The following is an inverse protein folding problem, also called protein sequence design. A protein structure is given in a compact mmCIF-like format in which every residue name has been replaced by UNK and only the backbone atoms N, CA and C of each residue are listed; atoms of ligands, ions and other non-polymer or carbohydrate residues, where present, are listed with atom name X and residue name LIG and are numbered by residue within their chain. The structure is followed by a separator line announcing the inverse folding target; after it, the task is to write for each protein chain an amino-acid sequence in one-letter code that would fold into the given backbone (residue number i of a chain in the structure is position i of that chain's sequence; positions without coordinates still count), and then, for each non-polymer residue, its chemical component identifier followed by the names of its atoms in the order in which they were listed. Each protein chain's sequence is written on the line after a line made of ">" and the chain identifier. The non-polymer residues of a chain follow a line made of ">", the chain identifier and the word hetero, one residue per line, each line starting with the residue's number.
data_IF_253443748161
#
_entry.id   IF_253443748161
#
_cell.length_a   1.000
_cell.length_b   1.000
_cell.length_c   1.000
_cell.angle_alpha   90.00
_cell.angle_beta   90.00
_cell.angle_gamma   90.00
#
_symmetry.space_group_name_H-M   'P 1'
#
loop_
_entity.id
_entity.type
_entity.pdbx_description
1 polymer ?
#
# COMPACT_ATOMS: atom_id res chain seq x y z
N UNK A 1 9.07 14.79 -7.21
CA UNK A 1 7.80 13.63 -6.85
C UNK A 1 6.75 14.33 -7.09
N UNK A 2 6.53 15.33 -7.76
CA UNK A 2 5.35 16.28 -8.27
C UNK A 2 5.07 15.90 -9.67
N UNK A 3 6.05 15.78 -10.57
CA UNK A 3 6.36 15.69 -12.01
C UNK A 3 5.08 14.10 -12.25
N UNK A 4 5.96 13.28 -11.51
CA UNK A 4 5.67 12.09 -11.27
C UNK A 4 3.95 11.47 -11.27
N UNK A 5 3.42 12.01 -10.35
CA UNK A 5 1.95 12.47 -9.76
C UNK A 5 1.26 13.17 -10.86
N UNK A 6 1.59 14.72 -11.64
CA UNK A 6 0.75 14.78 -12.57
C UNK A 6 0.82 14.06 -13.88
N UNK A 7 1.80 13.47 -14.14
CA UNK A 7 1.49 12.57 -15.33
C UNK A 7 0.80 11.35 -15.24
N UNK A 8 0.98 10.52 -13.76
CA UNK A 8 -0.61 9.79 -13.77
C UNK A 8 -1.65 10.55 -13.52
N UNK A 9 -1.86 11.55 -13.22
CA UNK A 9 -3.59 12.22 -13.00
C UNK A 9 -3.92 12.44 -14.24
N UNK A 10 -2.78 12.81 -15.01
CA UNK A 10 -2.96 13.16 -16.55
C UNK A 10 -3.69 11.90 -17.36
N UNK A 11 -2.79 10.75 -17.13
CA UNK A 11 -3.04 9.80 -17.77
C UNK A 11 -4.26 9.47 -17.34
N UNK A 12 -4.91 8.94 -15.88
CA UNK A 12 -6.24 8.63 -15.63
C UNK A 12 -7.16 9.44 -16.26
N UNK A 13 -6.98 11.02 -16.13
CA UNK A 13 -8.32 11.82 -16.51
C UNK A 13 -8.31 11.92 -18.18
N UNK A 14 -7.18 11.14 -18.63
CA UNK A 14 -7.83 11.19 -20.47
C UNK A 14 -8.29 9.53 -20.66
N UNK A 15 -8.01 8.79 -19.87
CA UNK A 15 -8.58 7.44 -19.55
C UNK A 15 -9.90 7.29 -19.59
N UNK A 16 -10.52 8.12 -18.66
CA UNK A 16 -11.91 9.15 -18.29
C UNK A 16 -13.03 9.52 -19.11
N UNK A 17 -11.83 10.49 -20.06
CA UNK A 17 -12.33 11.42 -21.13
C UNK A 17 -12.87 10.85 -22.01
N UNK A 18 -11.86 9.52 -22.61
CA UNK A 18 -12.01 8.54 -23.84
C UNK A 18 -13.20 7.65 -23.19
N UNK A 19 -13.48 6.73 -22.22
CA UNK A 19 -14.52 6.24 -21.62
C UNK A 19 -16.44 6.69 -22.04
N UNK A 20 -16.13 8.28 -21.60
CA UNK A 20 -17.24 8.95 -21.52
C UNK A 20 -17.94 9.15 -22.95
N UNK A 21 -16.50 9.75 -23.74
CA UNK A 21 -16.95 9.76 -25.44
C UNK A 21 -17.44 8.39 -26.13
N UNK A 22 -16.90 7.47 -25.23
CA UNK A 22 -17.68 5.81 -26.41
C UNK A 22 -19.02 5.79 -25.48
N UNK A 23 -19.42 5.96 -24.58
CA UNK A 23 -20.86 5.89 -23.73
C UNK A 23 -22.00 7.00 -24.55
N UNK A 24 -21.66 8.17 -24.89
CA UNK A 24 -22.70 9.30 -25.12
C UNK A 24 -22.73 8.91 -26.95
N UNK A 25 -21.46 8.15 -27.81
CA UNK A 25 -21.57 7.39 -28.76
C UNK A 25 -22.72 6.50 -28.75
N UNK A 26 -22.82 5.21 -28.57
CA UNK A 26 -23.82 4.54 -27.65
C UNK A 26 -25.04 4.73 -27.65
N UNK A 27 -25.02 5.70 -26.89
CA UNK A 27 -26.20 6.41 -26.37
C UNK A 27 -27.22 6.74 -27.58
N UNK A 28 -26.54 7.45 -28.54
CA UNK A 28 -27.05 8.31 -29.61
C UNK A 28 -27.27 7.18 -30.68
N UNK A 29 -27.08 6.40 -30.98
CA UNK A 29 -27.18 5.01 -31.85
C UNK A 29 -28.05 4.13 -31.53
N UNK A 30 -28.48 4.26 -29.80
CA UNK A 30 -29.41 3.37 -29.58
C UNK A 30 -30.99 4.39 -28.98
N UNK A 31 -30.87 5.75 -29.33
CA UNK A 31 -31.39 6.93 -29.60
C UNK A 31 -32.14 7.00 -31.19
N UNK A 32 -31.64 6.80 -32.09
CA UNK A 32 -31.87 6.85 -33.54
C UNK A 32 -32.76 5.55 -34.10
N UNK A 33 -32.04 4.49 -32.92
CA UNK A 33 -32.57 3.19 -33.52
C UNK A 33 -33.92 2.87 -33.09
N UNK A 34 -34.24 3.40 -31.76
CA UNK A 34 -35.37 3.66 -31.29
C UNK A 34 -36.38 4.23 -31.89
N UNK A 35 -36.19 5.59 -32.57
CA UNK A 35 -36.77 6.53 -33.01
C UNK A 35 -37.68 5.47 -34.41
N UNK A 36 -36.87 4.76 -34.70
CA UNK A 36 -36.77 4.21 -36.20
C UNK A 36 -37.41 2.86 -36.16
N UNK A 37 -37.56 2.13 -35.24
CA UNK A 37 -38.58 1.42 -35.15
C UNK A 37 -39.70 1.05 -35.28
N UNK A 38 -40.55 2.14 -35.61
CA UNK A 38 -41.76 1.72 -35.80
C UNK A 38 -42.10 2.41 -37.38
N UNK A 39 -41.02 3.06 -37.75
CA UNK A 39 -41.37 3.40 -39.14
C UNK A 39 -40.61 2.73 -40.50
N UNK A 40 -39.44 2.44 -39.75
CA UNK A 40 -38.56 1.68 -40.95
C UNK A 40 -37.15 0.56 -39.83
N UNK A 41 -38.10 -0.68 -39.57
CA UNK A 41 -37.38 -1.42 -38.28
C UNK A 41 -36.29 -1.88 -38.75
N UNK A 42 -36.15 -2.33 -40.29
CA UNK A 42 -34.57 -2.65 -40.73
C UNK A 42 -33.34 -1.82 -40.60
N UNK A 43 -33.59 -0.70 -40.95
CA UNK A 43 -32.62 0.08 -41.02
C UNK A 43 -32.24 0.42 -39.26
N UNK A 44 -33.15 0.69 -38.17
CA UNK A 44 -33.13 0.29 -36.66
C UNK A 44 -32.55 -0.82 -36.58
N UNK A 45 -32.82 -2.16 -36.78
CA UNK A 45 -31.79 -2.95 -36.90
C UNK A 45 -30.08 -3.22 -37.52
N UNK A 46 -30.02 -2.92 -38.83
CA UNK A 46 -28.73 -2.40 -39.30
C UNK A 46 -27.70 -1.66 -38.11
N UNK A 47 -28.36 -0.80 -37.70
CA UNK A 47 -28.01 0.39 -36.81
C UNK A 47 -27.61 -0.52 -35.43
N UNK A 48 -28.29 -1.12 -34.81
CA UNK A 48 -28.07 -1.58 -33.43
C UNK A 48 -26.97 -2.60 -33.81
N UNK A 49 -26.70 -3.58 -35.02
CA UNK A 49 -26.72 -4.82 -34.99
C UNK A 49 -25.12 -4.16 -35.78
N UNK A 50 -24.82 -3.26 -36.38
CA UNK A 50 -23.45 -2.52 -36.27
C UNK A 50 -22.64 -2.37 -35.50
N UNK A 51 -23.75 -1.88 -34.02
CA UNK A 51 -22.96 -1.48 -32.93
C UNK A 51 -22.06 -2.02 -32.86
N UNK A 52 -20.84 -1.57 -31.70
CA UNK A 52 -19.85 -1.79 -31.49
C UNK A 52 -20.19 -2.44 -30.01
N UNK A 53 -20.22 -3.30 -29.50
CA UNK A 53 -20.70 -3.80 -28.55
C UNK A 53 -19.51 -3.15 -26.89
N UNK A 54 -18.46 -2.69 -27.71
CA UNK A 54 -17.25 -2.55 -26.15
C UNK A 54 -18.06 -1.22 -26.04
N UNK A 55 -18.70 -0.06 -26.77
CA UNK A 55 -19.21 1.14 -26.14
C UNK A 55 -20.52 1.06 -25.18
N UNK A 56 -21.01 -0.52 -25.63
CA UNK A 56 -22.08 -0.87 -24.05
C UNK A 56 -21.59 -0.72 -22.32
N UNK A 57 -21.21 0.05 -22.01
CA UNK A 57 -20.12 0.24 -21.06
C UNK A 57 -20.99 0.14 -19.64
N UNK A 58 -22.32 0.23 -19.74
CA UNK A 58 -23.10 0.36 -18.55
C UNK A 58 -24.22 -1.23 -18.43
N UNK A 59 -24.84 -1.84 -17.49
CA UNK A 59 -25.83 -2.55 -17.41
C UNK A 59 -26.83 -1.99 -18.17
N UNK A 60 -27.29 -0.73 -18.16
CA UNK A 60 -28.42 -0.02 -18.74
C UNK A 60 -28.08 0.14 -20.16
N UNK A 61 -27.17 0.37 -20.81
CA UNK A 61 -26.98 0.29 -22.17
C UNK A 61 -27.29 -1.02 -23.04
N UNK A 62 -26.33 -1.94 -22.30
CA UNK A 62 -26.58 -3.48 -22.79
C UNK A 62 -28.27 -3.73 -22.49
N UNK A 63 -28.79 -3.93 -21.58
CA UNK A 63 -30.46 -4.01 -21.29
C UNK A 63 -31.52 -2.99 -22.44
N UNK A 64 -31.01 -2.05 -22.57
CA UNK A 64 -31.37 -1.04 -23.66
C UNK A 64 -31.24 -1.33 -25.36
N UNK A 65 -30.04 -1.81 -25.08
CA UNK A 65 -29.76 -2.57 -26.91
C UNK A 65 -30.44 -3.88 -26.78
N UNK A 66 -30.69 -4.54 -26.32
CA UNK A 66 -31.30 -6.03 -25.80
C UNK A 66 -32.30 -5.92 -25.96
N UNK A 67 -33.32 -4.59 -25.75
CA UNK A 67 -34.85 -4.68 -26.06
C UNK A 67 -34.91 -3.79 -27.12
N UNK A 68 -34.29 -2.96 -27.67
CA UNK A 68 -34.26 -2.25 -29.03
C UNK A 68 -33.74 -3.64 -30.09
N UNK A 69 -33.00 -4.13 -29.85
CA UNK A 69 -32.50 -5.52 -30.91
C UNK A 69 -33.61 -6.20 -30.77
N UNK A 70 -33.83 -7.06 -29.97
CA UNK A 70 -35.12 -7.78 -29.73
C UNK A 70 -36.92 -7.17 -30.34
N UNK A 71 -36.97 -6.16 -30.39
CA UNK A 71 -38.18 -5.59 -30.99
C UNK A 71 -37.84 -5.11 -32.50
N UNK A 72 -36.46 -4.78 -32.68
CA UNK A 72 -36.64 -4.65 -34.46
C UNK A 72 -36.21 -6.03 -35.26
N UNK A 73 -35.86 -7.54 -34.48
CA UNK A 73 -35.76 -8.36 -35.33
C UNK A 73 -37.04 -8.61 -34.90
N UNK A 74 -38.44 -8.80 -34.45
CA UNK A 74 -39.51 -8.65 -34.15
C UNK A 74 -40.51 -8.30 -35.21
N UNK A 75 -39.66 -7.47 -35.50
CA UNK A 75 -40.45 -5.81 -36.32
C UNK A 75 -40.37 -6.19 -38.08
N UNK A 76 -39.20 -6.81 -38.09
CA UNK A 76 -38.02 -7.26 -39.72
C UNK A 76 -38.86 -8.97 -39.62
N UNK A 77 -39.76 -9.44 -39.05
CA UNK A 77 -40.02 -10.55 -39.31
C UNK A 77 -39.00 -11.93 -39.28
N UNK A 78 -37.63 -11.69 -38.56
CA UNK A 78 -36.46 -12.04 -38.28
C UNK A 78 -36.67 -13.02 -37.39
N UNK A 79 -37.41 -14.45 -37.63
CA UNK A 79 -37.93 -15.10 -36.03
C UNK A 79 -36.16 -15.34 -34.93
N UNK A 80 -36.61 -15.45 -33.81
CA UNK A 80 -36.36 -15.48 -32.71
C UNK A 80 -35.89 -16.74 -32.17
N UNK A 81 -35.01 -17.26 -31.51
CA UNK A 81 -35.76 -18.48 -30.85
C UNK A 81 -36.09 -17.32 -29.16
N UNK A 82 -36.83 -18.22 -28.35
CA UNK A 82 -37.43 -17.62 -27.46
C UNK A 82 -36.92 -16.65 -26.25
N UNK A 83 -35.79 -16.80 -26.03
CA UNK A 83 -35.49 -16.90 -24.39
C UNK A 83 -33.61 -15.88 -24.28
N UNK A 84 -33.42 -15.99 -24.81
CA UNK A 84 -31.70 -15.43 -24.57
C UNK A 84 -31.88 -13.71 -24.51
N UNK A 85 -31.85 -13.06 -25.91
CA UNK A 85 -31.72 -11.57 -25.81
C UNK A 85 -32.41 -10.53 -24.97
N UNK A 86 -33.97 -10.78 -24.95
CA UNK A 86 -34.76 -10.37 -24.50
C UNK A 86 -34.68 -10.48 -22.95
N UNK A 87 -34.75 -11.90 -22.28
CA UNK A 87 -34.81 -11.53 -20.80
C UNK A 87 -33.35 -10.45 -20.41
N UNK A 88 -32.35 -10.08 -20.89
CA UNK A 88 -31.05 -9.83 -20.49
C UNK A 88 -31.95 -7.84 -20.55
N UNK A 89 -32.87 -7.68 -21.02
CA UNK A 89 -33.67 -6.37 -20.92
C UNK A 89 -34.44 -6.66 -19.44
N UNK A 90 -35.28 -7.72 -20.10
CA UNK A 90 -36.23 -7.76 -18.77
C UNK A 90 -35.51 -8.22 -17.60
N UNK A 91 -34.61 -8.75 -16.77
CA UNK A 91 -33.77 -9.06 -15.81
C UNK A 91 -33.22 -7.68 -14.87
N UNK A 92 -32.27 -6.74 -16.45
CA UNK A 92 -32.38 -5.16 -15.68
C UNK A 92 -33.49 -4.65 -15.09
N UNK A 93 -34.26 -4.35 -15.85
CA UNK A 93 -35.56 -3.13 -16.06
C UNK A 93 -36.69 -4.02 -14.94
N UNK A 94 -36.75 -5.19 -14.54
CA UNK A 94 -37.31 -5.87 -13.48
C UNK A 94 -36.85 -5.36 -12.02
N UNK A 95 -35.36 -4.91 -11.92
CA UNK A 95 -34.43 -4.99 -11.07
C UNK A 95 -34.44 -3.16 -10.91
N UNK A 96 -34.57 -2.72 -11.90
CA UNK A 96 -34.74 -1.06 -11.58
C UNK A 96 -35.55 -0.22 -11.51
N UNK A 97 -35.99 1.04 -11.49
CA UNK A 97 -37.09 1.93 -11.38
C UNK A 97 -37.86 2.41 -12.37
N UNK A 98 -37.24 1.82 -13.69
CA UNK A 98 -38.00 2.14 -14.94
C UNK A 98 -38.87 1.08 -15.01
N UNK A 99 -40.16 1.48 -14.32
CA UNK A 99 -41.30 0.63 -14.53
C UNK A 99 -41.75 0.42 -15.88
N UNK A 100 -41.90 1.45 -16.84
CA UNK A 100 -41.97 1.61 -18.30
C UNK A 100 -41.14 0.79 -18.67
N UNK A 101 -40.07 0.61 -19.03
CA UNK A 101 -38.86 -0.06 -19.94
C UNK A 101 -39.49 -1.39 -19.46
N UNK A 102 -39.82 -1.89 -18.09
CA UNK A 102 -39.80 -3.32 -17.13
C UNK A 102 -41.20 -4.02 -18.31
N UNK A 103 -42.30 -2.92 -18.41
CA UNK A 103 -43.28 -3.48 -18.61
C UNK A 103 -42.94 -3.74 -20.25
N UNK A 104 -42.37 -2.83 -20.73
CA UNK A 104 -42.35 -2.90 -22.10
C UNK A 104 -41.57 -3.98 -22.72
N UNK A 105 -40.23 -4.81 -21.77
CA UNK A 105 -39.75 -6.16 -21.93
C UNK A 105 -40.20 -7.01 -21.90
N UNK A 106 -41.58 -6.92 -20.60
CA UNK A 106 -42.45 -8.36 -20.28
C UNK A 106 -43.08 -8.39 -21.75
N UNK A 107 -43.88 -6.98 -22.21
CA UNK A 107 -44.82 -7.40 -23.20
C UNK A 107 -44.18 -7.76 -24.50
N UNK A 108 -42.83 -7.43 -24.65
CA UNK A 108 -42.13 -7.84 -25.85
C UNK A 108 -41.81 -9.03 -25.94
N UNK A 109 -41.58 -9.61 -24.71
CA UNK A 109 -41.06 -11.06 -24.49
C UNK A 109 -42.22 -12.29 -24.55
N UNK A 110 -43.35 -11.94 -24.03
CA UNK A 110 -44.61 -12.21 -24.24
C UNK A 110 -45.05 -12.63 -25.64
N UNK A 111 -44.74 -11.58 -26.55
CA UNK A 111 -44.88 -11.51 -27.81
C UNK A 111 -44.09 -12.29 -28.67
N UNK A 112 -42.46 -12.27 -28.34
CA UNK A 112 -41.74 -13.10 -28.86
C UNK A 112 -42.10 -14.62 -28.84
N UNK A 113 -42.24 -14.91 -27.47
CA UNK A 113 -42.80 -16.44 -27.28
C UNK A 113 -43.80 -17.03 -28.34
N UNK A 114 -44.98 -16.02 -28.40
CA UNK A 114 -46.10 -16.46 -29.01
C UNK A 114 -45.59 -16.93 -30.09
N UNK A 115 -44.89 -15.75 -30.90
CA UNK A 115 -44.42 -15.89 -32.95
C UNK A 115 -43.60 -16.82 -32.67
N UNK A 116 -42.41 -16.86 -31.77
CA UNK A 116 -41.69 -18.32 -31.84
C UNK A 116 -42.12 -19.97 -31.64
N UNK A 117 -43.44 -19.86 -30.70
CA UNK A 117 -44.84 -20.80 -30.50
C UNK A 117 -45.05 -21.28 -32.32
N UNK A 118 -45.43 -20.69 -33.04
CA UNK A 118 -45.88 -20.85 -34.33
C UNK A 118 -44.99 -20.97 -35.48
N UNK A 119 -43.79 -21.31 -35.23
CA UNK A 119 -42.77 -21.81 -36.11
C UNK A 119 -42.90 -23.17 -36.39
N UNK A 120 -43.41 -23.45 -37.26
CA UNK A 120 -43.47 -25.17 -37.62
C UNK A 120 -42.50 -25.93 -37.68
N UNK A 121 -42.23 -27.14 -36.94
CA UNK A 121 -41.54 -27.85 -37.13
C UNK A 121 -40.63 -28.19 -37.88
N UNK A 122 -41.11 -27.60 -39.54
CA UNK A 122 -40.81 -28.22 -40.54
C UNK A 122 -40.16 -27.31 -41.05
N UNK A 123 -40.05 -25.62 -40.65
CA UNK A 123 -39.23 -24.41 -41.20
C UNK A 123 -37.95 -24.36 -40.23
N UNK A 124 -36.76 -25.16 -40.55
CA UNK A 124 -35.71 -25.62 -40.32
C UNK A 124 -34.60 -24.30 -40.89
N UNK A 125 -35.08 -23.64 -41.58
CA UNK A 125 -34.43 -22.27 -41.87
C UNK A 125 -34.61 -21.15 -41.41
N UNK A 126 -35.63 -21.30 -41.21
CA UNK A 126 -36.00 -19.47 -40.16
C UNK A 126 -35.33 -20.18 -38.15
N UNK A 127 -35.53 -21.67 -37.93
CA UNK A 127 -34.63 -21.91 -36.78
C UNK A 127 -32.84 -21.62 -36.92
N UNK A 128 -32.66 -22.09 -38.46
CA UNK A 128 -30.86 -21.86 -38.19
C UNK A 128 -30.77 -20.55 -38.22
N UNK A 129 -31.83 -19.53 -39.01
CA UNK A 129 -31.20 -17.99 -38.66
C UNK A 129 -31.60 -17.96 -37.49
N UNK A 130 -32.37 -17.79 -36.94
CA UNK A 130 -32.34 -17.56 -35.47
C UNK A 130 -31.63 -17.72 -34.26
N UNK A 131 -31.12 -18.80 -34.56
CA UNK A 131 -29.87 -19.36 -33.80
C UNK A 131 -28.25 -18.80 -34.23
N UNK A 132 -28.00 -18.59 -35.47
CA UNK A 132 -27.30 -18.07 -35.90
C UNK A 132 -27.19 -16.15 -35.52
N UNK A 133 -28.07 -15.59 -35.50
CA UNK A 133 -28.23 -14.13 -35.22
C UNK A 133 -28.38 -14.40 -33.34
N UNK A 134 -29.01 -15.44 -32.79
CA UNK A 134 -28.77 -15.75 -31.25
C UNK A 134 -27.32 -15.83 -31.02
N UNK A 135 -26.39 -16.60 -31.78
CA UNK A 135 -25.15 -16.73 -31.33
C UNK A 135 -24.17 -15.75 -31.88
N UNK A 136 -24.37 -14.86 -32.64
CA UNK A 136 -23.73 -14.03 -33.14
C UNK A 136 -23.60 -12.82 -32.05
N UNK A 137 -24.81 -12.58 -31.67
CA UNK A 137 -25.12 -11.38 -30.41
C UNK A 137 -24.28 -11.57 -29.34
N UNK A 138 -24.46 -13.14 -28.57
CA UNK A 138 -23.89 -13.81 -27.81
C UNK A 138 -22.34 -13.57 -27.98
N UNK A 139 -21.76 -14.05 -28.86
CA UNK A 139 -20.28 -14.02 -29.20
C UNK A 139 -19.57 -12.29 -29.26
N UNK A 140 -20.81 -11.40 -29.82
CA UNK A 140 -20.02 -10.32 -29.62
C UNK A 140 -20.00 -9.07 -28.65
N UNK A 141 -21.15 -10.30 -27.23
CA UNK A 141 -21.38 -9.44 -26.02
C UNK A 141 -20.25 -10.32 -25.40
N UNK A 142 -19.80 -11.37 -25.65
CA UNK A 142 -18.32 -12.06 -24.66
C UNK A 142 -16.98 -11.43 -25.25
N UNK A 143 -16.68 -10.58 -26.05
CA UNK A 143 -15.59 -10.42 -26.47
C UNK A 143 -15.35 -9.00 -25.73
N UNK A 144 -16.46 -8.89 -25.61
CA UNK A 144 -16.32 -7.10 -24.36
C UNK A 144 -16.16 -7.81 -22.85
N UNK A 145 -16.77 -8.43 -22.85
CA UNK A 145 -16.88 -9.39 -21.27
C UNK A 145 -15.52 -9.56 -21.08
N UNK A 146 -14.76 -10.16 -21.65
CA UNK A 146 -13.46 -10.83 -21.63
C UNK A 146 -12.19 -9.72 -22.40
N UNK A 147 -12.40 -8.77 -23.07
CA UNK A 147 -11.66 -7.54 -22.90
C UNK A 147 -11.57 -6.89 -21.73
N UNK A 148 -12.86 -6.51 -20.81
CA UNK A 148 -12.88 -6.20 -19.94
C UNK A 148 -12.20 -6.59 -18.34
N UNK A 149 -11.84 -8.69 -18.67
CA UNK A 149 -11.54 -8.96 -17.42
C UNK A 149 -10.42 -8.79 -17.87
N UNK A 150 -9.37 -8.84 -19.14
CA UNK A 150 -8.24 -8.48 -19.42
C UNK A 150 -7.57 -7.13 -18.95
N UNK A 151 -8.04 -6.50 -18.74
CA UNK A 151 -8.06 -5.14 -18.18
C UNK A 151 -8.12 -4.86 -16.79
N UNK A 152 -9.13 -5.50 -16.28
CA UNK A 152 -9.08 -5.39 -14.84
C UNK A 152 -7.69 -6.50 -13.90
N UNK A 153 -7.22 -7.84 -15.05
CA UNK A 153 -6.38 -8.53 -14.34
C UNK A 153 -5.33 -7.40 -14.53
N UNK A 154 -5.13 -6.79 -15.71
CA UNK A 154 -3.84 -5.97 -16.07
C UNK A 154 -3.89 -4.86 -14.52
N UNK A 155 -4.84 -4.44 -14.38
CA UNK A 155 -4.47 -3.48 -13.44
C UNK A 155 -4.41 -4.04 -11.97
N UNK A 156 -5.22 -4.83 -12.00
CA UNK A 156 -4.39 -5.40 -10.51
C UNK A 156 -2.99 -5.84 -10.14
N UNK A 157 -2.59 -6.58 -11.75
CA UNK A 157 -1.89 -6.99 -11.49
C UNK A 157 -0.47 -5.62 -11.47
N UNK A 158 -1.00 -4.57 -11.98
CA UNK A 158 0.25 -3.54 -11.47
C UNK A 158 0.00 -2.68 -10.02
N UNK A 159 -1.36 -2.85 -10.06
CA UNK A 159 -1.33 -2.75 -7.87
C UNK A 159 -0.69 -3.54 -7.22
N UNK A 160 -0.34 -4.50 -6.94
CA UNK A 160 0.15 -5.65 -6.96
C UNK A 160 2.28 -5.47 -6.94
N UNK A 161 2.33 -4.98 -8.26
CA UNK A 161 3.58 -5.00 -8.36
C UNK A 161 4.20 -3.37 -7.62
N UNK A 162 3.13 -2.59 -7.85
CA UNK A 162 3.39 -0.91 -7.26
C UNK A 162 3.93 -1.63 -5.57
N UNK A 163 2.94 -2.35 -4.90
CA UNK A 163 2.61 -3.10 -3.67
C UNK A 163 4.12 -3.12 -3.53
N UNK A 164 4.49 -4.19 -4.12
CA UNK A 164 5.66 -5.06 -3.95
C UNK A 164 7.17 -3.93 -3.87
N UNK A 165 6.88 -3.58 -4.54
CA UNK A 165 8.03 -2.22 -4.90
C UNK A 165 8.16 -1.60 -3.57
N UNK A 166 6.96 -0.71 -3.43
CA UNK A 166 7.08 -0.06 -1.82
C UNK A 166 7.48 -0.94 -0.56
N UNK A 167 7.11 -2.57 -0.71
CA UNK A 167 7.59 -3.22 0.35
C UNK A 167 9.17 -3.24 0.22
N UNK A 168 9.73 -3.62 -1.07
CA UNK A 168 11.17 -3.46 -1.08
C UNK A 168 11.56 -2.20 -0.34
N UNK A 169 11.77 -0.86 -0.91
CA UNK A 169 11.63 0.49 -0.56
C UNK A 169 12.09 0.35 0.93
N UNK A 170 10.59 0.08 1.46
CA UNK A 170 10.64 0.04 2.90
C UNK A 170 11.78 -1.05 3.58
N UNK A 171 12.06 -2.06 3.01
CA UNK A 171 12.62 -3.14 3.86
C UNK A 171 14.24 -2.34 3.39
N UNK A 172 14.76 -1.99 2.02
CA UNK A 172 15.73 -1.52 1.61
C UNK A 172 16.23 -0.23 2.46
N UNK A 173 14.94 0.71 2.62
CA UNK A 173 15.56 1.63 3.83
C UNK A 173 16.01 1.20 5.10
N UNK A 174 14.87 0.69 5.43
CA UNK A 174 15.39 -0.19 7.03
C UNK A 174 16.83 -0.93 6.63
N UNK A 175 17.13 -1.35 5.96
CA UNK A 175 18.39 -2.06 6.12
C UNK A 175 19.89 -1.13 5.50
N UNK A 176 19.15 -0.18 4.70
CA UNK A 176 20.26 0.83 4.93
C UNK A 176 20.03 2.00 5.77
N UNK A 177 19.03 2.22 6.92
CA UNK A 177 19.76 2.82 8.05
C UNK A 177 21.15 2.16 9.19
N UNK A 178 22.26 2.42 8.30
CA UNK A 178 23.60 1.62 8.55
C UNK A 178 23.58 2.41 9.96
N UNK A 179 24.36 1.18 11.17
CA UNK A 179 25.05 1.98 12.17
C UNK A 179 25.25 3.15 12.16
N UNK A 180 25.47 4.05 12.70
CA UNK A 180 25.77 5.68 12.56
C UNK A 180 27.45 5.85 12.57
N UNK A 181 28.12 5.84 11.49
CA UNK A 181 29.14 6.08 11.05
C UNK A 181 30.20 6.35 11.76
N UNK A 182 30.13 7.34 12.49
CA UNK A 182 30.73 7.80 13.29
C UNK A 182 30.70 7.19 14.81
N UNK A 183 29.80 6.44 15.17
CA UNK A 183 29.48 5.55 16.08
C UNK A 183 30.47 3.92 15.96
N UNK A 184 30.17 3.83 14.59
CA UNK A 184 30.85 2.68 14.68
C UNK A 184 32.61 2.99 14.25
N UNK A 185 32.90 4.35 14.21
CA UNK A 185 34.95 4.98 14.17
C UNK A 185 34.60 5.20 15.40
N UNK A 186 33.74 5.14 16.44
CA UNK A 186 34.21 5.10 17.87
C UNK A 186 34.48 4.00 18.44
N UNK A 187 33.92 2.94 18.37
CA UNK A 187 34.01 1.69 18.58
C UNK A 187 34.69 0.73 18.30
N UNK A 188 34.86 0.91 17.04
CA UNK A 188 36.34 0.58 16.19
C UNK A 188 37.75 1.16 16.95
N UNK A 189 38.31 2.59 17.37
CA UNK A 189 38.75 3.14 18.28
C UNK A 189 38.95 2.50 19.43
N UNK A 190 38.04 2.49 20.22
CA UNK A 190 38.03 1.77 21.61
C UNK A 190 38.45 0.36 21.55
N UNK A 191 37.71 -0.75 20.95
CA UNK A 191 38.25 -1.72 20.34
C UNK A 191 39.66 -2.07 20.24
N UNK A 192 40.51 -0.92 19.18
CA UNK A 192 42.00 -1.18 18.95
C UNK A 192 42.49 -0.44 20.42
N UNK A 193 42.50 0.19 21.13
CA UNK A 193 42.43 0.42 22.55
C UNK A 193 42.91 -0.67 23.20
N UNK A 194 41.26 -1.52 23.56
CA UNK A 194 41.46 -2.63 24.00
C UNK A 194 42.73 -3.53 24.06
N UNK A 195 42.22 -3.50 22.62
CA UNK A 195 43.31 -4.72 21.94
C UNK A 195 44.76 -4.36 22.60
N UNK A 196 45.38 -3.56 22.47
CA UNK A 196 46.39 -2.98 22.93
C UNK A 196 46.91 -3.20 24.22
N UNK A 197 45.70 -3.22 25.55
CA UNK A 197 45.98 -3.35 26.55
C UNK A 197 45.70 -4.70 26.81
N UNK A 198 45.01 -5.71 26.28
CA UNK A 198 45.46 -6.88 26.07
C UNK A 198 46.83 -7.63 26.01
N UNK A 199 47.70 -6.85 24.56
CA UNK A 199 48.36 -7.23 24.14
C UNK A 199 49.55 -7.24 25.12
N UNK A 200 49.37 -6.00 26.09
CA UNK A 200 50.43 -5.55 27.20
C UNK A 200 49.97 -6.32 28.15
N UNK A 201 49.32 -6.63 28.23
CA UNK A 201 48.89 -7.70 29.54
C UNK A 201 49.45 -9.32 29.16
N UNK A 202 49.76 -9.52 28.18
CA UNK A 202 50.47 -11.09 27.40
C UNK A 202 52.05 -10.94 27.00
N UNK A 203 51.93 -9.63 26.84
CA UNK A 203 53.53 -9.54 26.66
C UNK A 203 53.94 -8.76 28.00
N UNK A 204 55.53 -9.74 27.79
CA UNK A 204 56.57 -9.08 29.30
C UNK A 204 57.14 -7.90 28.70
N UNK A 205 56.87 -7.11 27.73
CA UNK A 205 57.81 -5.77 27.19
C UNK A 205 57.16 -4.78 27.80
N UNK A 206 57.96 -3.77 28.64
CA UNK A 206 57.71 -2.61 29.68
C UNK A 206 57.09 -1.38 28.73
N UNK A 207 57.30 -1.81 27.53
CA UNK A 207 57.43 -0.72 26.48
C UNK A 207 55.97 -0.63 25.88
N UNK A 208 55.47 -1.89 25.55
CA UNK A 208 53.87 -1.86 25.50
C UNK A 208 53.41 -1.87 26.41
N UNK A 209 53.39 -1.86 27.65
CA UNK A 209 52.53 -1.48 28.43
C UNK A 209 52.56 -0.14 28.71
N UNK A 210 53.43 0.76 28.29
CA UNK A 210 53.79 2.58 28.44
C UNK A 210 52.78 3.08 27.68
N UNK A 211 53.19 2.50 26.29
CA UNK A 211 52.00 2.68 25.25
C UNK A 211 50.47 2.16 25.32
N UNK A 212 50.52 1.22 25.83
CA UNK A 212 48.87 0.72 26.13
C UNK A 212 48.51 2.13 27.59
N UNK A 213 48.84 2.03 28.29
CA UNK A 213 48.56 3.01 29.39
C UNK A 213 48.48 4.57 28.96
N UNK A 214 49.09 5.23 28.37
CA UNK A 214 49.39 6.22 27.32
C UNK A 214 48.18 6.81 26.54
N UNK A 215 47.90 5.66 25.87
CA UNK A 215 46.43 5.17 24.61
C UNK A 215 45.07 5.16 25.38
N UNK A 216 45.44 4.58 26.61
CA UNK A 216 43.75 4.75 27.74
C UNK A 216 44.18 6.45 27.95
N UNK A 217 45.09 6.97 29.23
CA UNK A 217 45.13 8.21 29.09
C UNK A 217 44.50 9.31 28.14
N UNK A 218 44.49 9.11 26.93
CA UNK A 218 44.68 9.97 25.80
C UNK A 218 43.40 10.03 25.78
N UNK A 219 42.52 9.14 25.55
CA UNK A 219 41.03 8.16 25.21
C UNK A 219 40.04 9.30 26.26
N UNK A 220 40.49 9.65 27.56
CA UNK A 220 39.98 9.64 28.78
C UNK A 220 40.30 11.17 29.29
N UNK A 221 41.32 11.59 28.68
CA UNK A 221 41.67 13.06 28.91
C UNK A 221 40.26 14.42 28.64
N UNK A 222 39.82 14.12 27.55
CA UNK A 222 38.71 15.15 27.03
C UNK A 222 37.74 14.30 27.64
N UNK A 223 37.41 15.03 28.82
CA UNK A 223 36.13 14.07 29.90
C UNK A 223 34.84 14.28 28.88
N UNK A 224 34.09 15.59 28.42
CA UNK A 224 33.26 15.87 27.62
C UNK A 224 32.93 14.92 26.32
N UNK A 225 34.12 14.79 25.52
CA UNK A 225 34.09 14.30 24.21
C UNK A 225 33.86 12.48 25.00
N UNK A 226 34.44 12.58 25.79
CA UNK A 226 34.19 10.81 26.37
C UNK A 226 33.20 10.75 26.80
N UNK A 227 32.16 11.63 27.35
CA UNK A 227 30.94 11.44 27.98
C UNK A 227 29.82 11.40 26.86
N UNK A 228 30.11 12.12 25.77
CA UNK A 228 29.07 12.73 24.72
C UNK A 228 29.52 11.09 23.44
N UNK A 229 30.85 11.21 23.36
CA UNK A 229 31.10 9.65 22.75
C UNK A 229 30.43 8.64 23.20
N UNK A 230 30.77 8.01 24.85
CA UNK A 230 30.20 6.91 25.03
C UNK A 230 28.29 6.83 25.17
N UNK A 231 27.95 8.45 25.36
CA UNK A 231 26.32 8.42 24.78
C UNK A 231 25.72 7.88 23.53
N UNK A 232 26.66 8.35 22.74
CA UNK A 232 26.36 7.81 21.11
C UNK A 232 26.77 6.48 21.22
N UNK A 233 27.75 5.47 21.23
CA UNK A 233 27.72 4.60 21.39
C UNK A 233 26.62 3.90 22.15
N UNK A 234 26.29 4.41 23.29
CA UNK A 234 25.19 3.75 23.87
C UNK A 234 23.39 3.99 23.29
N UNK A 235 23.65 5.25 22.12
CA UNK A 235 22.26 5.10 21.51
C UNK A 235 22.32 4.02 20.18
N UNK A 236 23.09 3.18 19.81
CA UNK A 236 23.34 2.31 19.05
C UNK A 236 23.11 1.01 19.48
N UNK A 237 23.97 0.38 20.43
CA UNK A 237 24.00 -0.41 20.96
C UNK A 237 22.35 -0.67 21.65
N UNK A 238 22.02 0.29 22.58
CA UNK A 238 20.84 0.43 23.67
C UNK A 238 19.79 1.67 23.30
N UNK A 239 19.23 1.60 22.37
CA UNK A 239 18.37 2.75 22.11
C UNK A 239 17.16 3.57 22.90
N UNK A 240 16.59 1.71 23.47
CA UNK A 240 15.30 2.21 24.08
C UNK A 240 15.98 2.75 25.10
N UNK A 241 17.36 2.72 26.20
CA UNK A 241 17.24 2.66 27.30
C UNK A 241 17.44 4.12 27.20
N UNK A 242 18.44 4.80 26.23
CA UNK A 242 18.70 6.34 25.87
C UNK A 242 17.32 6.93 25.74
N UNK A 243 16.37 6.05 24.64
CA UNK A 243 15.12 7.05 24.50
C UNK A 243 14.08 7.20 25.53
N UNK A 244 14.21 6.39 26.63
CA UNK A 244 13.77 6.59 27.96
C UNK A 244 14.45 7.46 28.65
N UNK A 245 15.90 7.47 28.68
CA UNK A 245 16.59 8.64 29.69
C UNK A 245 15.98 10.28 29.02
N UNK A 246 15.92 10.27 27.64
CA UNK A 246 15.62 11.64 26.72
C UNK A 246 13.93 11.96 27.36
N UNK A 247 13.26 11.15 27.00
CA UNK A 247 12.10 10.78 27.40
C UNK A 247 11.30 11.42 28.92
N UNK A 248 12.65 11.39 29.92
CA UNK A 248 12.55 11.87 30.77
C UNK A 248 12.94 13.20 31.03
N UNK A 249 13.10 13.95 30.01
CA UNK A 249 13.95 15.18 30.06
C UNK A 249 15.51 15.17 30.42
N UNK A 250 16.32 13.99 29.84
CA UNK A 250 17.25 14.68 30.26
C UNK A 250 18.31 15.02 29.04
N UNK A 251 18.65 15.89 29.49
CA UNK A 251 20.24 16.33 28.67
C UNK A 251 21.22 15.44 27.76
N UNK A 252 21.75 15.63 26.16
CA UNK A 252 23.01 15.21 26.01
C UNK A 252 23.47 15.10 27.59
N UNK A 253 23.98 15.87 28.12
CA UNK A 253 25.31 15.76 28.84
C UNK A 253 24.90 14.89 30.41
N UNK A 254 23.74 15.00 30.57
CA UNK A 254 22.77 13.58 31.53
C UNK A 254 22.85 12.56 31.01
N UNK A 255 22.27 12.35 30.29
CA UNK A 255 22.17 11.19 29.27
C UNK A 255 23.51 10.49 29.30
N UNK A 256 24.71 10.98 29.22
CA UNK A 256 26.14 10.54 28.89
C UNK A 256 26.95 10.76 30.32
N UNK A 257 26.06 11.14 31.45
CA UNK A 257 26.34 10.48 32.62
C UNK A 257 25.93 9.48 33.21
N UNK A 258 24.50 9.04 32.74
CA UNK A 258 24.20 8.32 33.10
C UNK A 258 24.82 6.88 32.39
N UNK A 259 25.00 6.63 31.49
CA UNK A 259 26.39 5.81 30.85
C UNK A 259 27.17 5.92 31.55
N UNK A 260 27.71 6.49 32.05
CA UNK A 260 29.45 6.43 32.71
C UNK A 260 29.06 5.78 34.13
N UNK A 261 27.61 5.81 35.00
CA UNK A 261 27.03 4.43 35.93
C UNK A 261 26.74 3.28 35.18
N UNK A 262 26.67 3.27 33.99
CA UNK A 262 25.99 1.94 33.31
C UNK A 262 27.61 1.33 32.85
N UNK A 263 28.86 2.29 32.40
CA UNK A 263 29.86 1.78 32.41
C UNK A 263 30.63 0.74 33.67
N UNK A 264 29.73 0.99 34.80
CA UNK A 264 30.25 0.03 36.37
C UNK A 264 31.15 1.04 37.15
N UNK A 265 31.26 2.52 36.97
CA UNK A 265 32.00 3.46 37.65
C UNK A 265 30.88 3.79 39.35
N UNK A 266 31.08 3.71 40.06
CA UNK A 266 30.66 4.35 41.19
C UNK A 266 30.43 6.04 41.20
N UNK A 267 29.54 6.65 42.11
CA UNK A 267 29.26 7.54 41.89
C UNK A 267 30.69 8.79 42.14
N UNK A 268 31.37 8.20 43.15
CA UNK A 268 32.75 8.64 43.69
C UNK A 268 33.35 9.09 42.58
N UNK A 269 33.90 7.76 41.76
CA UNK A 269 34.65 8.06 40.44
C UNK A 269 33.83 8.79 39.59
N UNK A 270 32.89 8.57 38.90
CA UNK A 270 32.12 9.64 38.01
C UNK A 270 32.23 10.75 38.45
N UNK A 271 31.81 11.46 39.76
CA UNK A 271 31.99 12.58 40.39
C UNK A 271 33.51 13.23 40.71
N UNK A 272 34.60 12.22 40.68
CA UNK A 272 36.00 12.80 40.26
C UNK A 272 36.39 12.90 39.09
N UNK A 273 35.92 11.62 38.09
CA UNK A 273 36.41 12.12 36.60
C UNK A 273 35.91 13.47 35.79
N UNK A 274 34.65 13.41 36.21
CA UNK A 274 34.30 14.83 35.56
C UNK A 274 34.62 16.63 36.18
N UNK A 275 35.21 16.14 37.37
CA UNK A 275 35.79 17.24 38.36
C UNK A 275 34.63 18.79 38.39
N UNK A 276 33.75 18.56 37.55
CA UNK A 276 32.45 19.40 38.46
C UNK A 276 32.28 19.80 39.61
N UNK A 277 32.45 20.83 40.00
CA UNK A 277 32.03 21.32 41.30
C UNK A 277 30.81 21.04 41.61
N UNK A 278 30.30 20.55 43.04
CA UNK A 278 29.09 19.62 42.90
C UNK A 278 27.91 19.20 42.41
N UNK A 279 28.96 17.80 41.91
CA UNK A 279 28.71 16.50 41.12
C UNK A 279 27.41 15.54 41.86
N UNK A 280 27.10 16.25 43.00
CA UNK A 280 26.32 15.73 44.09
C UNK A 280 24.48 15.88 43.32
N UNK A 281 25.04 17.89 43.59
CA UNK A 281 23.67 18.23 43.02
C UNK A 281 22.62 17.93 41.55
N UNK A 282 24.08 17.20 40.72
CA UNK A 282 23.92 16.62 39.47
C UNK A 282 23.06 15.46 39.20
N UNK A 283 23.69 14.35 40.43
CA UNK A 283 22.94 13.29 40.52
C UNK A 283 21.64 13.54 41.58
N UNK A 284 21.32 14.33 42.49
CA UNK A 284 19.98 14.31 42.83
C UNK A 284 19.17 15.06 41.82
N UNK A 285 19.57 16.03 40.72
CA UNK A 285 18.68 16.64 39.75
C UNK A 285 18.53 15.79 38.92
N UNK A 286 19.26 14.48 38.07
CA UNK A 286 18.72 13.29 37.87
C UNK A 286 18.18 12.68 38.03
N UNK A 287 17.73 12.55 39.69
CA UNK A 287 17.24 11.44 40.28
C UNK A 287 16.02 12.30 40.01
N UNK A 288 15.70 13.32 40.68
CA UNK A 288 14.35 14.20 40.56
C UNK A 288 13.31 14.07 38.56
N UNK A 289 14.45 14.04 37.99
CA UNK A 289 13.65 13.85 36.56
C UNK A 289 13.10 12.31 35.98
N UNK A 290 14.29 11.46 36.84
CA UNK A 290 13.89 10.10 36.78
C UNK A 290 12.52 9.91 37.55
N UNK A 291 12.39 10.07 38.40
CA UNK A 291 10.86 10.43 39.27
C UNK A 291 11.65 9.43 40.98
N UNK A 292 13.29 9.68 41.24
CA UNK A 292 13.55 8.95 42.08
C UNK A 292 13.59 9.49 43.55
N UNK A 293 12.74 9.14 44.65
CA UNK A 293 12.81 9.97 45.97
C UNK A 293 13.83 8.90 46.77
N UNK A 294 14.14 9.81 47.73
CA UNK A 294 14.99 9.63 48.42
C UNK A 294 15.73 8.55 49.24
N UNK A 295 14.38 7.28 49.17
CA UNK A 295 14.88 6.03 49.37
C UNK A 295 15.00 5.10 48.60
N UNK A 296 14.78 5.37 47.71
CA UNK A 296 15.08 4.79 46.53
C UNK A 296 16.48 4.50 46.41
N UNK A 297 16.80 2.87 45.27
CA UNK A 297 17.75 2.69 45.18
C UNK A 297 18.72 3.59 44.79
N UNK A 298 20.17 3.42 44.90
CA UNK A 298 20.97 4.70 44.02
C UNK A 298 21.02 4.56 42.90
N UNK A 299 21.04 6.02 42.31
CA UNK A 299 21.05 5.92 40.60
C UNK A 299 22.04 5.25 40.16
N UNK A 300 23.10 4.55 40.22
CA UNK A 300 23.83 3.54 39.54
C UNK A 300 23.52 2.02 39.39
N UNK A 301 22.88 1.86 40.55
CA UNK A 301 22.08 0.54 40.54
C UNK A 301 20.97 0.21 39.77
N UNK A 302 20.18 1.54 40.04
CA UNK A 302 18.85 1.73 39.58
C UNK A 302 19.08 1.48 37.72
N UNK A 303 19.95 2.32 37.23
CA UNK A 303 20.14 2.67 35.97
C UNK A 303 20.58 1.07 35.43
N UNK A 304 21.59 0.56 36.11
CA UNK A 304 22.07 -0.79 35.84
C UNK A 304 20.75 -1.71 35.52
N UNK A 305 20.24 -1.44 36.48
CA UNK A 305 18.94 -2.64 36.11
C UNK A 305 17.88 -1.79 35.59
N UNK A 306 17.38 -0.82 35.15
CA UNK A 306 16.56 -0.58 34.24
C UNK A 306 17.38 -0.96 32.50
N UNK A 307 18.64 -1.12 32.80
CA UNK A 307 19.01 -1.33 31.50
C UNK A 307 19.44 -3.03 30.85
N UNK A 308 19.10 -3.28 31.81
CA UNK A 308 18.88 -5.34 31.65
C UNK A 308 17.53 -5.09 31.55
N UNK A 309 16.34 -4.48 32.27
CA UNK A 309 15.13 -5.11 31.94
C UNK A 309 14.98 -4.61 30.51
N UNK A 310 15.12 -3.40 29.79
CA UNK A 310 15.15 -3.46 28.57
C UNK A 310 15.73 -4.12 27.69
N UNK A 311 16.73 -4.54 27.71
CA UNK A 311 17.55 -5.75 26.63
C UNK A 311 16.89 -7.10 27.05
N UNK A 312 16.17 -7.59 27.95
CA UNK A 312 15.30 -8.66 28.29
C UNK A 312 14.07 -8.84 27.60
N UNK A 313 13.61 -7.28 27.26
CA UNK A 313 12.42 -7.19 26.70
C UNK A 313 12.47 -6.99 25.19
N UNK A 314 13.84 -7.12 24.98
CA UNK A 314 14.10 -7.14 23.26
C UNK A 314 14.26 -8.42 22.58
N UNK A 315 14.68 -9.83 23.66
CA UNK A 315 15.28 -10.93 23.33
C UNK A 315 13.36 -12.05 23.17
#
# INVERSE_FOLDING_TARGET
>A
MSKIHNIFFALIFSVCLASCAHTSEAERVLDIAQERLETCPDSAFVALDSLDRSHLNTKELRARHALLYSIALEKCGIGMTSDSIINIAVDYYTDSDDKENAEKAIIWRDKIIATSGLISPTDTLKRQNARIIQERYSDKMRLVSNRRSIFILSLISLAVLTICVMVIRRISIKLRSKPDDEAMALIRQRLAVLDKVLASHISSDDRTYRISEEEVENLISDREGFLLSTKRIFKENHPEFIAFLESKGLSDWETGYCCLYTLGLKGKDVGEYIQKKRHYIISSEIRKKLGLGEHDTNIGIWLRTLLAELENSRM
#
